data_IF_871500509600
#
_entry.id   IF_871500509600
#
_cell.length_a   1.000
_cell.length_b   1.000
_cell.length_c   1.000
_cell.angle_alpha   90.00
_cell.angle_beta   90.00
_cell.angle_gamma   90.00
#
_symmetry.space_group_name_H-M   'P 1'
#
loop_
_entity.id
_entity.type
_entity.pdbx_description
1 polymer ?
#
# COMPACT_ATOMS: atom_id res chain seq x y z
N UNK A 1 -11.12 -1.12 -23.19
CA UNK A 1 -10.66 0.28 -24.00
C UNK A 1 -10.66 -0.49 -25.13
N UNK A 2 -10.06 -1.81 -25.63
CA UNK A 2 -10.31 -2.19 -26.76
C UNK A 2 -11.96 -2.23 -27.22
N UNK A 3 -12.95 -2.92 -26.97
CA UNK A 3 -14.34 -2.53 -26.84
C UNK A 3 -14.76 -1.42 -26.95
N UNK A 4 -14.32 -0.49 -26.48
CA UNK A 4 -14.67 0.86 -26.75
C UNK A 4 -14.22 1.77 -28.14
N UNK A 5 -13.05 1.29 -28.40
CA UNK A 5 -11.98 1.94 -29.27
C UNK A 5 -12.97 1.19 -30.78
N UNK A 6 -13.75 0.38 -30.84
CA UNK A 6 -14.19 -0.84 -31.68
C UNK A 6 -15.73 -0.19 -32.41
N UNK A 7 -16.22 0.90 -30.85
CA UNK A 7 -17.60 1.44 -31.35
C UNK A 7 -17.22 3.15 -31.28
N UNK A 8 -16.32 3.57 -31.13
CA UNK A 8 -16.16 4.93 -30.92
C UNK A 8 -16.04 5.32 -32.20
N UNK A 9 -14.91 4.45 -32.69
CA UNK A 9 -13.90 4.83 -34.59
C UNK A 9 -14.78 3.38 -35.47
N UNK A 10 -15.59 3.89 -36.10
CA UNK A 10 -16.42 3.32 -37.20
C UNK A 10 -14.95 2.62 -37.91
N UNK A 11 -14.30 3.94 -38.49
CA UNK A 11 -13.05 3.57 -39.73
C UNK A 11 -12.19 3.14 -39.32
N UNK A 12 -11.86 2.37 -40.07
CA UNK A 12 -10.52 1.23 -40.13
C UNK A 12 -9.29 1.80 -39.74
N UNK A 13 -8.99 2.93 -40.20
CA UNK A 13 -7.66 3.93 -40.26
C UNK A 13 -7.41 4.57 -38.55
N UNK A 14 -8.97 4.73 -38.09
CA UNK A 14 -8.93 5.67 -37.20
C UNK A 14 -8.90 4.79 -35.92
N UNK A 15 -8.97 3.73 -36.07
CA UNK A 15 -9.16 2.53 -35.13
C UNK A 15 -7.75 2.25 -34.70
N UNK A 16 -7.38 1.86 -36.16
CA UNK A 16 -5.26 1.48 -35.45
C UNK A 16 -4.77 2.57 -35.66
N UNK A 17 -5.21 3.97 -35.30
CA UNK A 17 -4.42 5.01 -35.10
C UNK A 17 -4.81 5.10 -33.58
N UNK A 18 -5.88 4.36 -33.13
CA UNK A 18 -6.31 4.68 -31.82
C UNK A 18 -5.67 3.50 -31.05
N UNK A 19 -5.46 2.89 -31.60
CA UNK A 19 -5.16 1.44 -31.13
C UNK A 19 -3.42 1.04 -30.69
N UNK A 20 -3.07 1.78 -31.65
CA UNK A 20 -1.38 1.81 -31.84
C UNK A 20 -1.07 2.99 -30.32
N UNK A 21 -1.44 4.30 -30.17
CA UNK A 21 -1.69 4.88 -29.26
C UNK A 21 -1.85 4.38 -27.91
N UNK A 22 -2.51 3.11 -27.79
CA UNK A 22 -2.30 2.90 -26.62
C UNK A 22 -2.12 1.18 -26.37
N UNK A 23 -0.80 1.02 -27.44
CA UNK A 23 -0.13 -0.19 -27.17
C UNK A 23 1.43 0.66 -26.23
N UNK A 24 1.30 1.96 -25.75
CA UNK A 24 2.42 2.16 -25.00
C UNK A 24 2.55 2.09 -23.65
N UNK A 25 3.70 1.37 -23.20
CA UNK A 25 3.81 1.25 -21.61
C UNK A 25 2.85 1.60 -20.51
N UNK A 26 2.22 0.91 -19.96
CA UNK A 26 1.30 1.40 -19.12
C UNK A 26 1.08 -0.12 -17.58
N UNK A 27 1.81 0.93 -16.95
CA UNK A 27 1.78 -0.02 -15.34
C UNK A 27 1.33 0.33 -14.26
N UNK A 28 0.45 0.00 -13.74
CA UNK A 28 -0.01 0.45 -12.37
C UNK A 28 -0.80 -0.87 -11.68
N UNK A 29 -1.10 -0.53 -10.35
CA UNK A 29 -2.37 -1.52 -9.70
C UNK A 29 -3.74 -1.93 -10.35
N UNK A 30 -3.89 -3.37 -10.65
CA UNK A 30 -4.65 -3.43 -11.52
C UNK A 30 -5.96 -2.51 -11.14
N UNK A 31 -6.74 -2.79 -9.40
CA UNK A 31 -7.60 -2.43 -9.52
C UNK A 31 -7.79 -0.49 -9.63
N UNK A 32 -6.78 0.42 -8.97
CA UNK A 32 -6.50 1.37 -9.58
C UNK A 32 -5.87 2.03 -10.47
N UNK A 33 -5.77 2.03 -11.47
CA UNK A 33 -6.11 1.75 -12.74
C UNK A 33 -7.37 1.90 -13.71
N UNK A 34 -8.87 1.59 -12.50
CA UNK A 34 -9.75 1.96 -13.25
C UNK A 34 -10.11 3.32 -13.12
N UNK A 35 -9.93 4.41 -12.54
CA UNK A 35 -10.30 6.01 -12.75
C UNK A 35 -9.18 6.42 -13.99
N UNK A 36 -8.23 5.87 -14.28
CA UNK A 36 -7.13 6.65 -15.31
C UNK A 36 -8.13 5.68 -16.59
N UNK A 37 -8.24 4.81 -16.83
CA UNK A 37 -9.02 3.54 -17.77
C UNK A 37 -10.68 4.72 -18.13
N UNK A 38 -11.27 5.35 -17.10
CA UNK A 38 -12.14 6.16 -17.23
C UNK A 38 -12.25 7.53 -17.87
N UNK A 39 -10.96 8.18 -17.19
CA UNK A 39 -10.16 9.43 -17.81
C UNK A 39 -9.70 9.30 -19.26
N UNK A 40 -9.26 8.26 -19.33
CA UNK A 40 -8.66 7.68 -21.18
C UNK A 40 -10.33 7.43 -21.52
N UNK A 41 -11.22 6.65 -21.39
CA UNK A 41 -12.37 6.57 -22.38
C UNK A 41 -13.07 7.68 -22.71
N UNK A 42 -13.08 8.75 -21.70
CA UNK A 42 -13.92 10.10 -22.19
C UNK A 42 -13.13 10.79 -22.83
N UNK A 43 -11.77 11.14 -22.81
CA UNK A 43 -11.13 11.98 -23.95
C UNK A 43 -10.88 11.13 -25.29
N UNK A 44 -10.89 10.02 -25.68
CA UNK A 44 -10.79 8.85 -26.14
C UNK A 44 -12.56 9.11 -27.35
N UNK A 45 -13.84 9.64 -26.41
CA UNK A 45 -15.17 9.65 -26.65
C UNK A 45 -14.70 11.14 -27.26
N UNK A 46 -14.71 12.03 -26.43
CA UNK A 46 -14.59 13.49 -26.76
C UNK A 46 -13.80 13.65 -28.34
N UNK A 47 -12.75 13.35 -28.89
CA UNK A 47 -11.80 13.18 -29.71
C UNK A 47 -12.74 12.35 -30.93
N UNK A 48 -13.28 10.88 -30.32
CA UNK A 48 -14.20 10.56 -31.39
C UNK A 48 -15.60 11.75 -32.03
N UNK A 49 -15.78 12.42 -31.29
CA UNK A 49 -16.94 13.27 -31.35
C UNK A 49 -15.90 14.51 -32.00
N UNK A 50 -15.20 14.56 -32.47
CA UNK A 50 -14.33 16.02 -32.74
C UNK A 50 -13.70 17.46 -32.11
N UNK A 51 -13.61 16.76 -31.02
CA UNK A 51 -12.75 17.66 -29.79
C UNK A 51 -11.29 17.47 -30.13
N UNK A 52 -10.29 18.48 -30.37
CA UNK A 52 -9.02 18.71 -30.67
C UNK A 52 -8.26 17.90 -29.85
N UNK A 53 -8.38 16.81 -29.20
CA UNK A 53 -7.56 15.86 -28.31
C UNK A 53 -6.20 15.47 -29.29
N UNK A 54 -5.04 16.04 -28.67
CA UNK A 54 -3.98 15.50 -29.23
C UNK A 54 -3.60 13.79 -28.62
N UNK A 55 -2.80 12.82 -29.06
CA UNK A 55 -2.12 12.08 -27.99
C UNK A 55 -1.37 11.88 -27.46
N UNK A 56 -1.15 13.08 -27.01
CA UNK A 56 0.00 13.48 -26.21
C UNK A 56 -0.69 13.79 -24.77
N UNK A 57 -1.86 13.88 -24.91
CA UNK A 57 -2.54 14.53 -24.06
C UNK A 57 -3.43 13.00 -23.10
N UNK A 58 -4.24 11.97 -24.05
CA UNK A 58 -4.17 10.70 -23.41
C UNK A 58 -3.09 10.05 -23.13
N UNK A 59 -1.96 10.39 -23.45
CA UNK A 59 -0.82 9.64 -23.03
C UNK A 59 -0.42 10.30 -22.12
N UNK A 60 -0.50 11.40 -21.61
CA UNK A 60 0.09 12.00 -20.61
C UNK A 60 -1.10 12.03 -19.45
N UNK A 61 -2.30 11.40 -19.41
CA UNK A 61 -2.86 11.28 -18.40
C UNK A 61 -2.50 9.64 -17.89
N UNK A 62 -2.24 8.90 -18.73
CA UNK A 62 -2.02 7.70 -18.44
C UNK A 62 -0.76 7.70 -17.29
N UNK A 63 0.31 8.01 -18.42
CA UNK A 63 1.76 7.83 -17.80
C UNK A 63 2.00 8.56 -16.72
N UNK A 64 1.20 10.21 -16.65
CA UNK A 64 1.34 10.77 -15.66
C UNK A 64 0.67 10.32 -14.08
N UNK A 65 -0.51 9.19 -14.25
CA UNK A 65 -1.07 9.04 -13.02
C UNK A 65 -0.58 7.01 -12.73
N UNK A 66 0.23 6.96 -13.44
CA UNK A 66 0.79 5.38 -13.40
C UNK A 66 1.31 5.30 -12.42
N UNK A 67 2.72 6.06 -11.89
CA UNK A 67 3.46 5.90 -10.73
C UNK A 67 2.66 6.03 -9.22
N UNK A 68 2.09 7.18 -9.12
CA UNK A 68 1.62 7.80 -7.85
C UNK A 68 0.32 7.05 -7.44
N UNK A 69 -0.74 6.56 -8.99
CA UNK A 69 -1.85 5.74 -8.41
C UNK A 69 -1.35 4.04 -8.41
N UNK A 70 -0.14 3.38 -8.64
CA UNK A 70 0.77 2.30 -8.10
C UNK A 70 1.18 3.22 -5.96
N UNK A 71 1.59 3.08 -6.15
CA UNK A 71 1.94 4.24 -4.54
C UNK A 71 0.65 3.85 -3.65
N UNK A 72 -0.05 4.43 -4.14
CA UNK A 72 -1.64 4.18 -3.34
C UNK A 72 -1.94 3.09 -3.06
N UNK A 73 -2.28 1.90 -4.85
CA UNK A 73 -2.64 0.72 -4.58
C UNK A 73 -2.33 -0.53 -4.12
N UNK A 74 -1.02 -0.43 -4.38
CA UNK A 74 0.09 -1.36 -4.19
C UNK A 74 -0.53 -1.96 -2.14
N UNK A 75 -0.18 -0.16 -2.17
CA UNK A 75 -0.31 -0.49 -0.16
C UNK A 75 -1.49 -0.82 0.25
N UNK A 76 -2.53 -0.12 0.13
CA UNK A 76 -3.99 -0.53 0.17
C UNK A 76 -4.36 -1.80 -0.02
N UNK A 77 -4.33 -2.54 -1.32
CA UNK A 77 -4.78 -3.60 -1.66
C UNK A 77 -3.82 -4.44 -1.25
N UNK A 78 -2.85 -4.98 -1.67
CA UNK A 78 -1.76 -6.33 -1.39
C UNK A 78 -1.17 -6.17 -0.05
N UNK A 79 -1.44 -4.75 0.51
CA UNK A 79 -0.20 -5.26 2.14
C UNK A 79 -1.34 -4.76 3.08
N UNK A 80 -2.60 -4.17 2.79
CA UNK A 80 -3.58 -3.94 4.07
C UNK A 80 -4.94 -5.04 3.71
N UNK A 81 -5.31 -4.75 2.77
CA UNK A 81 -7.07 -5.49 2.25
C UNK A 81 -6.58 -6.62 2.52
N UNK A 82 -6.19 -7.13 1.24
CA UNK A 82 -6.08 -8.71 1.16
C UNK A 82 -5.39 -9.79 2.75
N UNK A 83 -4.40 -9.05 3.18
CA UNK A 83 -3.79 -9.87 4.28
C UNK A 83 -4.74 -9.99 5.72
N UNK A 84 -5.62 -8.37 5.69
CA UNK A 84 -6.72 -8.46 6.53
C UNK A 84 -7.55 -9.29 6.35
N UNK A 85 -8.21 -9.50 5.47
CA UNK A 85 -9.13 -10.44 4.81
C UNK A 85 -8.82 -11.80 5.01
N UNK A 86 -7.37 -12.22 4.33
CA UNK A 86 -7.13 -13.14 4.52
C UNK A 86 -6.80 -13.77 5.80
N UNK A 87 -6.16 -13.48 6.34
CA UNK A 87 -6.09 -13.48 8.18
C UNK A 87 -7.39 -13.76 8.77
N UNK A 88 -8.41 -13.28 8.65
CA UNK A 88 -9.73 -13.54 8.73
C UNK A 88 -10.25 -14.50 8.75
N UNK A 89 -9.80 -14.81 7.00
CA UNK A 89 -10.66 -15.76 6.59
C UNK A 89 -9.88 -17.03 7.31
N UNK A 90 -8.31 -17.35 7.21
CA UNK A 90 -7.67 -18.59 7.91
C UNK A 90 -7.91 -18.38 9.30
N UNK A 91 -8.38 -18.13 9.86
CA UNK A 91 -8.89 -17.91 11.69
C UNK A 91 -9.80 -18.76 11.40
N UNK A 92 -11.08 -18.65 10.75
CA UNK A 92 -12.24 -19.36 10.65
C UNK A 92 -12.26 -20.62 10.09
N UNK A 93 -10.82 -20.56 9.05
CA UNK A 93 -10.67 -22.08 8.07
C UNK A 93 -9.99 -22.73 9.26
N UNK A 94 -8.76 -22.64 10.22
CA UNK A 94 -8.63 -23.09 11.37
C UNK A 94 -9.45 -23.81 12.27
N UNK A 95 -10.46 -23.34 12.59
CA UNK A 95 -11.70 -23.79 13.76
C UNK A 95 -12.34 -25.15 12.90
N UNK A 96 -12.01 -24.97 11.26
CA UNK A 96 -12.87 -26.26 10.09
C UNK A 96 -13.79 -25.77 9.83
N UNK A 97 -13.90 -24.19 9.57
CA UNK A 97 -15.26 -23.79 9.66
C UNK A 97 -15.27 -23.27 8.06
N UNK A 98 -16.14 -23.64 7.23
CA UNK A 98 -16.03 -23.36 5.82
C UNK A 98 -16.12 -21.81 4.88
N UNK A 99 -16.99 -21.22 6.13
CA UNK A 99 -17.11 -20.11 6.21
C UNK A 99 -15.82 -19.11 6.04
N UNK A 100 -14.84 -19.22 6.22
CA UNK A 100 -13.67 -18.64 6.38
C UNK A 100 -12.90 -18.32 4.92
N UNK A 101 -12.75 -19.76 3.92
CA UNK A 101 -12.79 -19.68 2.45
C UNK A 101 -13.67 -18.66 1.98
N UNK A 102 -15.17 -18.85 2.04
CA UNK A 102 -16.05 -18.01 1.55
C UNK A 102 -16.18 -16.70 1.93
N UNK A 103 -15.95 -16.32 2.95
CA UNK A 103 -15.98 -14.75 3.67
C UNK A 103 -14.46 -14.42 2.72
N UNK A 104 -13.60 -14.94 2.20
CA UNK A 104 -12.06 -14.09 1.74
C UNK A 104 -12.68 -14.05 0.48
N UNK A 105 -13.20 -15.48 0.30
CA UNK A 105 -13.38 -14.60 -1.19
C UNK A 105 -14.47 -13.74 -1.76
N UNK A 106 -15.77 -14.25 -0.73
CA UNK A 106 -16.89 -13.14 -1.45
C UNK A 106 -16.30 -11.32 -0.97
N UNK A 107 -15.79 -11.22 0.32
CA UNK A 107 -15.60 -9.96 0.82
C UNK A 107 -14.48 -9.27 -0.02
N UNK A 108 -13.60 -10.07 -0.63
CA UNK A 108 -12.53 -9.91 -1.93
C UNK A 108 -13.34 -8.94 -3.17
N UNK A 109 -13.91 -9.99 -3.51
CA UNK A 109 -14.65 -9.71 -4.41
C UNK A 109 -15.52 -8.57 -4.95
N UNK A 110 -16.25 -8.47 -3.66
CA UNK A 110 -17.39 -7.57 -3.78
C UNK A 110 -16.17 -6.34 -3.21
N UNK A 111 -15.58 -6.28 -2.83
CA UNK A 111 -14.86 -4.96 -2.16
C UNK A 111 -14.41 -4.34 -3.64
N UNK A 112 -13.73 -4.97 -4.19
CA UNK A 112 -12.87 -4.97 -5.73
C UNK A 112 -13.85 -4.42 -6.50
N UNK A 113 -14.70 -5.33 -6.78
CA UNK A 113 -15.79 -4.93 -8.43
C UNK A 113 -16.52 -3.53 -8.11
N UNK A 114 -16.46 -3.48 -6.47
CA UNK A 114 -17.33 -2.39 -6.07
C UNK A 114 -16.46 -0.99 -6.85
N UNK A 115 -14.92 -1.22 -5.83
CA UNK A 115 -14.43 -0.29 -6.17
C UNK A 115 -13.83 0.19 -7.54
N UNK A 116 -13.73 -0.93 -8.36
CA UNK A 116 -13.14 -0.41 -10.05
C UNK A 116 -14.78 -0.07 -10.34
N UNK A 117 -15.84 -0.26 -10.19
CA UNK A 117 -17.23 0.30 -11.15
C UNK A 117 -17.06 1.69 -10.59
N UNK A 118 -17.17 1.97 -9.42
CA UNK A 118 -17.15 3.04 -8.70
C UNK A 118 -16.43 4.05 -9.37
N UNK A 119 -15.04 3.78 -8.96
CA UNK A 119 -13.76 4.21 -9.38
C UNK A 119 -13.53 4.74 -10.96
N UNK A 120 -14.33 4.18 -11.78
CA UNK A 120 -14.37 4.12 -13.06
C UNK A 120 -15.08 4.89 -13.55
N UNK A 121 -16.27 4.86 -13.33
CA UNK A 121 -17.44 5.84 -13.11
C UNK A 121 -16.99 7.26 -12.60
N UNK A 122 -16.55 7.28 -11.82
CA UNK A 122 -15.61 8.58 -11.46
C UNK A 122 -14.61 9.38 -12.11
N UNK A 123 -13.60 8.50 -12.43
CA UNK A 123 -12.82 8.62 -13.58
C UNK A 123 -13.61 9.32 -14.85
N UNK A 124 -14.23 8.47 -15.35
CA UNK A 124 -15.00 9.02 -17.04
C UNK A 124 -15.74 10.32 -16.64
N UNK A 125 -16.64 10.58 -15.31
CA UNK A 125 -17.02 12.03 -14.88
C UNK A 125 -16.06 12.95 -14.64
N UNK A 126 -14.65 12.72 -14.51
CA UNK A 126 -14.05 13.80 -14.59
C UNK A 126 -13.11 14.19 -16.23
N UNK A 127 -12.97 12.68 -16.82
CA UNK A 127 -12.27 12.87 -18.14
C UNK A 127 -13.10 13.76 -18.66
N UNK A 128 -14.69 13.48 -18.97
CA UNK A 128 -15.41 14.64 -19.51
C UNK A 128 -15.09 16.44 -19.45
N UNK A 129 -14.91 16.81 -17.84
CA UNK A 129 -14.72 17.60 -17.55
C UNK A 129 -12.73 17.57 -17.60
N UNK A 130 -12.00 17.69 -17.59
CA UNK A 130 -10.95 17.56 -19.04
C UNK A 130 -11.17 17.89 -19.79
N UNK A 131 -11.37 16.82 -21.03
CA UNK A 131 -11.63 16.88 -22.53
C UNK A 131 -12.86 18.60 -22.37
N UNK A 132 -13.45 18.79 -21.76
CA UNK A 132 -13.59 20.67 -21.76
C UNK A 132 -13.01 21.23 -21.45
N UNK A 133 -11.97 21.19 -20.48
CA UNK A 133 -10.74 22.46 -20.12
C UNK A 133 -9.46 22.01 -20.20
N UNK A 134 -9.04 21.22 -21.55
CA UNK A 134 -7.97 20.84 -22.01
C UNK A 134 -6.69 22.16 -21.46
N UNK A 135 -7.23 23.37 -21.59
CA UNK A 135 -6.38 24.93 -21.26
C UNK A 135 -6.07 25.05 -19.71
N UNK A 136 -7.14 24.66 -18.49
CA UNK A 136 -6.80 25.08 -17.42
C UNK A 136 -6.25 24.08 -16.19
N UNK A 137 -5.55 22.61 -17.03
CA UNK A 137 -4.05 22.75 -16.68
C UNK A 137 -4.98 21.50 -15.40
N UNK A 138 -6.19 20.73 -15.57
CA UNK A 138 -6.52 20.22 -14.28
C UNK A 138 -5.76 18.99 -14.51
N UNK A 139 -5.46 18.75 -15.66
CA UNK A 139 -4.68 17.38 -15.70
C UNK A 139 -3.38 17.28 -14.59
N UNK A 140 -3.08 18.43 -14.62
CA UNK A 140 -1.63 18.93 -13.84
C UNK A 140 -2.02 18.51 -12.45
N UNK A 141 -2.92 19.17 -11.90
CA UNK A 141 -3.61 19.38 -10.89
C UNK A 141 -3.72 17.90 -10.08
N UNK A 142 -4.53 17.57 -10.60
CA UNK A 142 -4.67 15.63 -10.32
C UNK A 142 -3.69 15.32 -10.61
N UNK A 143 -2.46 15.36 -11.46
CA UNK A 143 -1.20 14.29 -11.16
C UNK A 143 -0.77 14.62 -9.89
N UNK A 144 -0.17 15.92 -9.95
CA UNK A 144 0.33 16.31 -8.61
C UNK A 144 -0.43 15.91 -7.40
N UNK A 145 -1.90 16.13 -7.27
CA UNK A 145 -2.70 15.63 -5.92
C UNK A 145 -1.99 13.82 -6.09
N UNK A 146 -1.97 13.39 -6.93
CA UNK A 146 -1.88 11.93 -7.04
C UNK A 146 -0.35 11.58 -6.34
N UNK A 147 0.25 12.06 -7.01
CA UNK A 147 1.63 12.14 -6.80
C UNK A 147 2.12 12.27 -4.93
N UNK A 148 1.60 13.52 -4.97
CA UNK A 148 1.45 13.73 -3.29
C UNK A 148 1.22 12.77 -2.38
N UNK A 149 -0.03 12.30 -2.59
CA UNK A 149 -0.80 11.39 -2.10
C UNK A 149 0.37 9.70 -1.81
N UNK A 150 0.47 9.50 -3.03
CA UNK A 150 1.35 8.66 -3.43
C UNK A 150 2.57 8.36 -2.22
N UNK A 151 3.45 9.66 -2.84
CA UNK A 151 4.53 9.90 -1.52
C UNK A 151 4.23 9.84 0.09
N UNK A 152 3.25 10.25 -0.01
CA UNK A 152 2.88 10.55 1.41
C UNK A 152 2.75 8.96 2.02
N UNK A 153 1.44 7.95 1.16
CA UNK A 153 1.36 6.66 1.47
C UNK A 153 2.90 5.91 1.54
N UNK A 154 3.45 5.94 0.62
CA UNK A 154 5.52 5.56 0.64
C UNK A 154 5.95 5.56 1.58
N UNK A 155 5.90 6.87 1.97
CA UNK A 155 6.92 7.65 3.19
C UNK A 155 6.29 7.33 4.67
N UNK A 156 4.66 6.98 4.73
CA UNK A 156 4.22 6.07 5.88
C UNK A 156 4.53 4.76 5.97
N UNK A 157 4.68 4.11 4.61
CA UNK A 157 5.20 2.57 4.51
C UNK A 157 6.50 2.19 4.77
N UNK A 158 7.27 3.03 4.36
CA UNK A 158 9.15 3.14 4.51
C UNK A 158 9.30 2.76 5.84
N UNK A 159 8.39 3.08 7.19
CA UNK A 159 8.76 2.91 8.18
C UNK A 159 8.54 1.40 8.78
N UNK A 160 7.07 1.28 8.19
CA UNK A 160 6.73 -0.40 8.82
C UNK A 160 7.33 -1.36 8.22
N UNK A 161 8.05 -1.33 6.97
CA UNK A 161 8.37 -2.63 5.97
C UNK A 161 9.48 -2.25 5.64
N UNK A 162 10.23 -1.29 6.16
CA UNK A 162 12.12 -1.21 5.69
C UNK A 162 11.96 -1.62 7.25
N UNK A 163 12.78 -2.85 7.59
CA UNK A 163 13.50 -2.92 8.82
C UNK A 163 14.85 -3.41 8.71
N UNK A 164 15.94 -2.41 9.42
CA UNK A 164 17.13 -2.82 9.38
C UNK A 164 17.19 -2.81 10.89
N UNK A 165 18.16 -4.47 11.38
CA UNK A 165 18.61 -4.80 12.40
C UNK A 165 19.96 -4.70 12.25
N UNK A 166 20.35 -3.48 12.94
CA UNK A 166 21.79 -3.59 13.75
C UNK A 166 21.78 -4.25 14.74
N UNK A 167 22.61 -5.62 14.61
CA UNK A 167 22.84 -6.40 16.12
C UNK A 167 24.18 -6.65 16.40
N UNK A 168 24.96 -5.33 16.07
CA UNK A 168 25.73 -5.17 17.12
C UNK A 168 25.90 -5.20 18.85
N UNK A 169 26.31 -5.72 20.00
CA UNK A 169 25.89 -5.13 21.08
C UNK A 169 26.52 -3.88 21.69
N UNK A 170 25.86 -2.70 22.08
CA UNK A 170 26.65 -1.53 22.52
C UNK A 170 27.14 -1.79 23.95
N UNK A 171 25.81 -2.73 24.79
CA UNK A 171 26.31 -2.26 26.17
C UNK A 171 25.26 -3.80 26.80
N UNK A 172 25.78 -4.08 27.78
CA UNK A 172 25.68 -5.27 28.65
C UNK A 172 25.34 -4.72 29.97
N UNK A 173 24.13 -4.82 30.53
CA UNK A 173 24.05 -3.97 31.90
C UNK A 173 23.53 -5.63 32.84
N UNK A 174 24.05 -5.92 33.49
CA UNK A 174 23.55 -7.07 34.55
C UNK A 174 21.96 -6.16 35.63
N UNK A 175 20.85 -6.62 35.16
CA UNK A 175 19.30 -5.97 35.98
C UNK A 175 19.74 -5.62 37.74
N UNK A 176 19.15 -4.62 38.06
CA UNK A 176 19.49 -4.71 39.75
C UNK A 176 18.44 -6.01 40.38
N UNK A 177 18.61 -6.79 41.51
CA UNK A 177 17.83 -7.21 42.21
C UNK A 177 15.87 -6.65 41.94
N UNK A 178 15.03 -7.66 41.41
CA UNK A 178 13.74 -7.04 41.45
C UNK A 178 13.61 -6.53 39.97
N UNK A 179 14.39 -6.02 39.02
CA UNK A 179 13.83 -6.28 37.55
C UNK A 179 14.25 -7.19 36.78
N UNK A 180 14.58 -8.85 37.34
CA UNK A 180 14.10 -9.50 36.85
C UNK A 180 13.44 -10.50 37.96
N UNK A 181 12.96 -11.87 37.50
CA UNK A 181 11.81 -12.68 37.75
C UNK A 181 13.33 -14.24 38.13
N UNK A 182 14.04 -14.47 39.35
CA UNK A 182 14.70 -14.70 39.75
C UNK A 182 14.11 -16.44 39.97
N UNK A 183 14.53 -16.90 38.72
CA UNK A 183 13.72 -18.64 39.22
C UNK A 183 14.60 -19.26 40.12
N UNK A 184 15.75 -19.10 40.66
CA UNK A 184 16.35 -19.80 41.95
C UNK A 184 15.91 -19.85 42.95
N UNK A 185 14.95 -18.50 43.00
CA UNK A 185 13.69 -18.09 44.64
C UNK A 185 12.45 -18.84 44.47
N UNK A 186 12.11 -19.45 42.83
CA UNK A 186 11.00 -20.16 43.12
C UNK A 186 10.83 -21.30 43.58
N UNK A 187 10.12 -21.97 44.08
CA UNK A 187 9.68 -23.23 44.47
C UNK A 187 8.54 -23.77 43.42
N UNK A 188 8.15 -25.34 43.34
CA UNK A 188 8.08 -25.74 42.19
C UNK A 188 6.35 -25.73 42.72
N UNK A 189 6.05 -24.86 43.77
CA UNK A 189 4.49 -25.02 44.59
C UNK A 189 3.67 -24.33 43.72
N UNK A 190 2.63 -24.41 43.88
CA UNK A 190 1.13 -23.75 43.07
C UNK A 190 2.07 -21.97 43.78
N UNK A 191 1.96 -21.29 44.96
CA UNK A 191 2.43 -20.47 45.39
C UNK A 191 3.52 -20.04 44.60
N UNK A 192 4.77 -20.87 44.42
CA UNK A 192 5.95 -20.47 43.65
C UNK A 192 5.58 -19.73 42.21
N UNK A 193 4.54 -20.66 42.08
CA UNK A 193 3.77 -20.24 40.59
C UNK A 193 3.19 -19.40 40.39
N UNK A 194 2.31 -19.12 41.07
CA UNK A 194 1.88 -17.71 41.16
C UNK A 194 2.23 -16.62 41.34
N UNK A 195 3.66 -16.08 42.40
CA UNK A 195 4.41 -15.48 42.24
C UNK A 195 5.55 -15.00 41.28
N UNK A 196 5.70 -15.96 40.11
CA UNK A 196 5.79 -16.31 39.09
C UNK A 196 5.41 -15.23 38.46
N UNK A 197 4.23 -15.55 38.06
CA UNK A 197 3.19 -15.30 37.10
C UNK A 197 3.28 -13.39 37.18
N UNK A 198 2.76 -13.05 38.81
CA UNK A 198 2.83 -11.48 38.93
C UNK A 198 4.17 -11.25 38.57
N UNK A 199 5.23 -11.54 38.62
CA UNK A 199 6.74 -10.67 38.91
C UNK A 199 6.54 -10.53 37.40
N UNK A 200 5.88 -11.51 35.85
CA UNK A 200 5.98 -11.71 34.74
C UNK A 200 5.09 -10.68 34.02
N UNK A 201 3.30 -10.31 34.87
CA UNK A 201 2.78 -9.46 34.74
C UNK A 201 3.29 -8.06 34.96
N UNK A 202 4.03 -7.93 35.93
CA UNK A 202 4.78 -6.38 36.27
C UNK A 202 5.89 -6.34 34.76
N UNK A 203 6.62 -7.19 34.79
CA UNK A 203 8.15 -6.74 34.57
C UNK A 203 7.94 -7.52 33.05
N UNK A 204 7.12 -8.54 32.65
CA UNK A 204 7.01 -8.65 30.99
C UNK A 204 8.25 -9.26 30.51
N UNK A 205 8.52 -9.48 29.33
CA UNK A 205 9.35 -10.25 28.64
C UNK A 205 11.04 -9.62 28.81
N UNK A 206 10.89 -8.60 29.32
CA UNK A 206 12.21 -8.09 29.95
C UNK A 206 12.94 -8.63 31.12
N UNK A 207 11.50 -9.15 32.28
CA UNK A 207 12.18 -9.66 33.00
C UNK A 207 12.51 -11.12 33.21
N UNK A 208 12.38 -11.31 32.15
CA UNK A 208 12.71 -13.00 32.21
C UNK A 208 14.13 -13.25 32.05
N UNK A 209 14.94 -12.09 31.38
CA UNK A 209 16.70 -12.27 31.09
C UNK A 209 17.40 -11.04 32.90
N UNK A 210 18.32 -11.83 33.02
CA UNK A 210 19.11 -10.84 34.32
C UNK A 210 19.91 -10.13 33.54
N UNK A 211 20.37 -10.25 32.59
CA UNK A 211 21.26 -9.11 31.32
C UNK A 211 20.71 -8.19 30.33
N UNK A 212 20.11 -6.95 30.90
CA UNK A 212 19.83 -6.45 29.77
C UNK A 212 20.70 -5.98 28.76
N UNK A 213 20.43 -6.66 27.34
CA UNK A 213 21.62 -6.34 26.28
C UNK A 213 20.75 -5.24 25.58
N UNK A 214 21.85 -3.99 25.09
CA UNK A 214 21.34 -3.03 24.09
C UNK A 214 22.00 -2.88 23.07
N UNK A 215 21.24 -3.11 21.64
CA UNK A 215 21.54 -3.29 20.65
C UNK A 215 22.45 -1.84 20.18
N UNK A 216 23.27 -1.66 19.15
CA UNK A 216 22.93 -0.22 18.30
C UNK A 216 21.87 0.19 18.10
N UNK A 217 20.88 -0.78 16.96
CA UNK A 217 19.59 -0.34 16.31
C UNK A 217 18.43 0.23 17.66
N UNK A 218 18.84 -0.68 18.77
CA UNK A 218 17.40 0.07 19.63
C UNK A 218 17.95 1.44 20.63
N UNK A 219 19.59 1.45 20.61
CA UNK A 219 19.75 3.12 21.05
C UNK A 219 19.20 4.53 19.48
N UNK A 220 19.53 3.63 18.51
CA UNK A 220 19.05 4.49 17.41
C UNK A 220 17.43 4.35 17.33
N UNK A 221 16.86 3.62 17.32
CA UNK A 221 15.47 3.76 17.67
C UNK A 221 15.00 4.27 18.57
N UNK A 222 15.38 4.66 20.17
CA UNK A 222 15.28 5.19 21.23
C UNK A 222 15.16 7.32 20.79
N UNK A 223 16.14 7.30 19.69
CA UNK A 223 16.38 8.54 19.11
C UNK A 223 15.26 9.32 18.35
N UNK A 224 15.45 8.57 17.12
CA UNK A 224 14.23 8.59 16.39
C UNK A 224 13.59 7.15 16.19
N UNK A 225 12.68 6.96 16.16
CA UNK A 225 12.03 5.29 15.24
C UNK A 225 12.32 5.39 14.06
N UNK A 226 13.01 3.94 13.17
CA UNK A 226 13.31 4.31 11.99
C UNK A 226 14.35 5.49 11.53
N UNK A 227 14.90 5.86 11.86
CA UNK A 227 15.79 6.24 11.21
C UNK A 227 16.97 6.24 10.13
N UNK A 228 17.20 4.86 10.66
CA UNK A 228 17.96 3.97 10.19
C UNK A 228 17.19 3.52 8.51
N UNK A 229 16.00 3.05 8.45
CA UNK A 229 15.56 2.47 7.41
C UNK A 229 15.27 4.03 6.91
N UNK A 230 14.99 5.33 6.90
CA UNK A 230 14.68 6.83 6.00
C UNK A 230 15.97 6.81 5.87
N UNK A 231 16.93 6.68 6.33
CA UNK A 231 18.58 7.44 6.00
C UNK A 231 18.66 6.07 4.77
N UNK A 232 18.66 4.93 4.99
CA UNK A 232 18.69 3.68 3.54
C UNK A 232 18.34 4.11 2.55
N UNK A 233 16.90 4.55 2.84
CA UNK A 233 15.69 5.32 1.70
C UNK A 233 16.21 5.92 1.01
N UNK A 234 16.19 7.24 1.57
CA UNK A 234 16.98 8.31 1.02
C UNK A 234 18.17 8.24 0.52
N UNK A 235 19.16 7.31 0.87
CA UNK A 235 20.46 6.88 0.37
C UNK A 235 19.99 6.49 -1.10
N UNK A 236 19.39 5.19 -1.01
CA UNK A 236 18.82 4.86 -2.53
C UNK A 236 17.85 5.34 -3.31
N UNK A 237 17.39 6.59 -3.05
CA UNK A 237 16.90 7.56 -3.57
C UNK A 237 17.72 8.33 -4.07
N UNK A 238 18.90 8.75 -3.68
CA UNK A 238 19.68 9.51 -4.37
C UNK A 238 20.68 9.15 -5.26
N UNK A 239 20.75 7.65 -5.31
CA UNK A 239 22.02 6.73 -5.90
C UNK A 239 20.98 6.62 -7.53
#
# INVERSE_FOLDING_TARGET
>A
IIPAIKRLYPQKEDRIAALKRHMEFYNTHPYVSAPVMGVTLALEEERANGADINDQAIQGVKVGMMGPLAGVGDPVFWFTLRPILGALGASLALSGNIVGPLLFFFAWNIIRIAFIWYTQEFGYKVGTSIAQDLSGGLIGKITQGASILGMFIIGALVQRWVTISFTPVVSKVTQSAGAYIDWSKITGSAEGIKSALEQYSTLGAAGLNVEKVTTLQQNLDQLIPGLAALLLTLLCCWL
#
